data_IF_516896001994
#
_entry.id   IF_516896001994
#
_cell.length_a   1.000
_cell.length_b   1.000
_cell.length_c   1.000
_cell.angle_alpha   90.00
_cell.angle_beta   90.00
_cell.angle_gamma   90.00
#
_symmetry.space_group_name_H-M   'P 1'
#
loop_
_entity.id
_entity.type
_entity.pdbx_description
1 polymer ?
#
# COMPACT_ATOMS: atom_id res chain seq x y z
N UNK A 1 -17.06 -11.34 -3.24
CA UNK A 1 -16.49 -10.21 -3.08
C UNK A 1 -14.99 -10.32 -4.34
N UNK A 2 -14.97 -9.11 -3.98
CA UNK A 2 -13.39 -9.01 -5.09
C UNK A 2 -12.19 -8.43 -4.19
N UNK A 3 -11.07 -9.81 -4.15
CA UNK A 3 -10.20 -10.15 -3.24
C UNK A 3 -8.89 -9.90 -4.00
N UNK A 4 -7.92 -8.88 -3.17
CA UNK A 4 -6.37 -9.24 -3.99
C UNK A 4 -5.43 -10.43 -2.53
N UNK A 5 -4.83 -11.19 -3.28
CA UNK A 5 -3.54 -12.25 -2.59
C UNK A 5 -2.58 -11.55 -2.90
N UNK A 6 -1.56 -11.44 -1.77
CA UNK A 6 -0.15 -11.38 -2.76
C UNK A 6 0.62 -12.54 -1.73
N UNK A 7 1.59 -13.26 -2.76
CA UNK A 7 2.24 -14.36 -1.77
C UNK A 7 3.19 -14.14 -2.58
N UNK A 8 4.34 -14.37 -1.44
CA UNK A 8 6.26 -14.43 -1.00
C UNK A 8 6.64 -15.33 -0.94
N UNK A 9 7.13 -16.19 -1.62
CA UNK A 9 8.01 -17.33 -1.29
C UNK A 9 9.44 -17.40 -2.26
N UNK A 10 9.71 -18.61 -1.99
CA UNK A 10 11.13 -18.63 -2.65
C UNK A 10 10.87 -19.53 -4.24
N UNK A 11 11.56 -19.27 -5.43
CA UNK A 11 11.12 -19.64 -6.38
C UNK A 11 10.87 -21.02 -6.59
N UNK A 12 9.71 -21.71 -7.03
CA UNK A 12 10.04 -23.36 -6.91
C UNK A 12 8.85 -23.66 -8.28
N UNK A 13 9.06 -24.67 -8.64
CA UNK A 13 7.90 -25.13 -9.72
C UNK A 13 6.36 -25.66 -8.75
N UNK A 14 5.38 -25.17 -9.24
CA UNK A 14 4.02 -25.50 -9.26
C UNK A 14 3.50 -24.26 -8.47
N UNK A 15 4.53 -23.56 -7.79
CA UNK A 15 3.58 -22.28 -6.99
C UNK A 15 1.90 -21.74 -8.10
N UNK A 16 2.56 -21.51 -8.69
CA UNK A 16 1.28 -20.56 -9.53
C UNK A 16 -0.18 -21.75 -9.89
N UNK A 17 -0.04 -22.76 -10.38
CA UNK A 17 -0.60 -24.19 -10.22
C UNK A 17 -1.70 -24.08 -8.56
N UNK A 18 -0.96 -24.33 -7.79
CA UNK A 18 -1.39 -24.74 -6.21
C UNK A 18 -2.15 -22.92 -6.37
N UNK A 19 -1.22 -21.48 -6.30
CA UNK A 19 -2.59 -20.87 -6.28
C UNK A 19 -3.99 -20.64 -6.98
N UNK A 20 -3.93 -20.70 -8.65
CA UNK A 20 -5.35 -20.59 -9.44
C UNK A 20 -5.85 -22.26 -8.93
N UNK A 21 -5.48 -23.22 -7.95
CA UNK A 21 -5.73 -24.43 -7.44
C UNK A 21 -6.82 -23.78 -6.36
N UNK A 22 -5.94 -23.23 -5.67
CA UNK A 22 -6.88 -23.09 -3.96
C UNK A 22 -7.60 -21.46 -4.37
N UNK A 23 -7.34 -20.67 -5.37
CA UNK A 23 -8.38 -19.71 -5.84
C UNK A 23 -9.91 -20.95 -6.16
N UNK A 24 -9.94 -21.24 -7.28
CA UNK A 24 -10.71 -22.30 -7.68
C UNK A 24 -11.30 -22.86 -6.58
N UNK A 25 -11.03 -23.38 -5.65
CA UNK A 25 -11.06 -24.01 -4.18
C UNK A 25 -12.19 -23.36 -3.68
N UNK A 26 -11.53 -22.24 -3.30
CA UNK A 26 -12.16 -20.91 -2.80
C UNK A 26 -13.72 -20.76 -3.80
N UNK A 27 -13.91 -20.82 -4.34
CA UNK A 27 -14.58 -20.56 -5.46
C UNK A 27 -14.66 -19.62 -6.52
N UNK A 28 -13.62 -19.04 -6.41
CA UNK A 28 -12.71 -17.76 -7.18
C UNK A 28 -12.79 -17.73 -8.38
N UNK A 29 -12.89 -16.68 -9.13
CA UNK A 29 -12.82 -16.34 -10.37
C UNK A 29 -11.46 -15.47 -10.46
N UNK A 30 -10.75 -15.69 -11.53
CA UNK A 30 -9.37 -14.94 -11.35
C UNK A 30 -10.04 -13.82 -12.49
N UNK A 31 -9.56 -12.35 -12.10
CA UNK A 31 -9.51 -11.20 -12.99
C UNK A 31 -8.36 -10.99 -13.34
N UNK A 32 -7.24 -10.79 -12.33
CA UNK A 32 -5.91 -10.51 -13.10
C UNK A 32 -4.56 -11.04 -12.31
N UNK A 33 -3.47 -11.09 -12.66
CA UNK A 33 -3.28 -12.41 -12.19
C UNK A 33 -1.31 -11.53 -12.70
N UNK A 34 -0.39 -10.94 -11.79
CA UNK A 34 0.70 -10.47 -11.76
C UNK A 34 1.71 -11.33 -10.90
N UNK A 35 3.25 -11.74 -11.35
CA UNK A 35 3.87 -12.45 -11.12
C UNK A 35 5.43 -12.45 -11.07
N UNK A 36 6.44 -11.91 -10.34
CA UNK A 36 7.75 -11.66 -10.88
C UNK A 36 8.87 -12.50 -10.42
N UNK A 37 9.89 -13.03 -10.34
CA UNK A 37 10.94 -13.79 -10.09
C UNK A 37 12.02 -12.59 -9.69
N UNK A 38 12.47 -12.80 -8.57
CA UNK A 38 14.22 -11.79 -8.61
C UNK A 38 15.10 -12.46 -9.10
N UNK A 39 15.62 -12.51 -10.09
CA UNK A 39 17.20 -13.06 -10.79
C UNK A 39 17.57 -12.99 -9.62
N UNK A 40 18.24 -12.00 -8.30
CA UNK A 40 19.26 -12.10 -7.54
C UNK A 40 18.90 -13.28 -6.94
N UNK A 41 18.00 -13.10 -5.80
CA UNK A 41 17.44 -13.21 -4.64
C UNK A 41 16.73 -14.83 -4.99
N UNK A 42 15.94 -14.70 -5.70
CA UNK A 42 15.07 -16.09 -6.30
C UNK A 42 14.04 -15.87 -5.59
N UNK A 43 13.87 -14.54 -4.72
CA UNK A 43 12.28 -14.65 -4.79
C UNK A 43 11.13 -14.03 -5.42
N UNK A 44 9.82 -14.93 -5.65
CA UNK A 44 8.76 -15.66 -6.28
C UNK A 44 8.05 -14.51 -5.53
N UNK A 45 7.13 -13.39 -6.33
CA UNK A 45 6.13 -12.47 -5.82
C UNK A 45 4.94 -12.38 -6.85
N UNK A 46 3.53 -13.07 -6.19
CA UNK A 46 2.18 -13.05 -6.97
C UNK A 46 1.87 -12.33 -6.22
N UNK A 47 0.75 -11.57 -7.39
CA UNK A 47 -0.35 -10.79 -6.63
C UNK A 47 -1.86 -11.19 -7.70
N UNK A 48 -2.74 -11.84 -6.92
CA UNK A 48 -3.95 -12.09 -8.03
C UNK A 48 -4.71 -11.46 -7.36
N UNK A 49 -5.83 -10.72 -8.50
CA UNK A 49 -7.37 -10.40 -8.04
C UNK A 49 -8.21 -11.43 -8.23
N UNK A 50 -9.00 -11.65 -7.78
CA UNK A 50 -10.35 -12.77 -7.86
C UNK A 50 -11.57 -12.44 -7.27
N UNK A 51 -12.51 -12.65 -8.00
CA UNK A 51 -13.63 -12.90 -7.45
C UNK A 51 -14.31 -13.96 -6.16
N UNK A 52 -14.92 -13.92 -5.28
CA UNK A 52 -15.15 -14.88 -4.44
C UNK A 52 -16.73 -15.04 -4.09
N UNK A 53 -17.50 -15.75 -3.92
CA UNK A 53 -18.89 -16.01 -3.03
C UNK A 53 -18.20 -16.01 -1.53
N UNK A 54 -17.34 -16.37 -1.00
CA UNK A 54 -17.00 -16.81 0.21
C UNK A 54 -16.66 -16.01 1.12
N UNK A 55 -16.42 -16.05 2.00
CA UNK A 55 -16.42 -15.14 3.09
C UNK A 55 -14.97 -14.88 3.20
N UNK A 56 -14.18 -13.88 3.43
CA UNK A 56 -12.99 -13.49 3.83
C UNK A 56 -12.09 -14.68 4.63
N UNK A 57 -12.74 -15.01 5.41
CA UNK A 57 -12.07 -15.78 6.81
C UNK A 57 -11.91 -17.68 5.98
N UNK A 58 -13.00 -17.88 5.46
CA UNK A 58 -12.42 -19.13 4.83
C UNK A 58 -11.78 -18.65 3.16
N UNK A 59 -11.66 -17.91 2.95
CA UNK A 59 -11.11 -17.91 1.72
C UNK A 59 -9.84 -18.20 1.86
N UNK A 60 -8.97 -17.27 3.17
CA UNK A 60 -7.81 -17.24 4.16
C UNK A 60 -7.69 -18.76 4.25
N UNK A 61 -8.67 -19.39 4.51
CA UNK A 61 -8.15 -20.99 5.58
C UNK A 61 -7.51 -21.84 3.98
N UNK A 62 -8.17 -21.62 2.58
CA UNK A 62 -8.31 -22.66 1.50
C UNK A 62 -6.57 -21.73 0.61
N UNK A 63 -6.71 -20.66 0.94
CA UNK A 63 -5.23 -20.01 0.43
C UNK A 63 -3.86 -21.02 0.74
N UNK A 64 -4.28 -21.00 2.77
CA UNK A 64 -3.30 -21.06 3.75
C UNK A 64 -3.07 -22.90 3.45
N UNK A 65 -4.26 -23.49 3.28
CA UNK A 65 -4.09 -24.78 3.15
C UNK A 65 -3.56 -25.25 1.80
N UNK A 66 -3.96 -24.52 0.72
CA UNK A 66 -3.15 -24.97 -0.23
C UNK A 66 -2.03 -24.53 -0.47
N UNK A 67 -1.60 -23.38 -0.34
CA UNK A 67 -0.21 -22.90 -0.26
C UNK A 67 0.87 -23.19 0.54
N UNK A 68 0.81 -23.64 1.88
CA UNK A 68 1.66 -24.13 2.64
C UNK A 68 2.98 -24.70 2.47
N UNK A 69 2.71 -25.58 1.81
CA UNK A 69 3.81 -26.63 1.41
C UNK A 69 5.34 -25.91 1.14
N UNK A 70 4.77 -24.34 0.19
CA UNK A 70 5.38 -23.13 -0.14
C UNK A 70 5.79 -22.41 0.79
N UNK A 71 5.50 -22.35 1.78
CA UNK A 71 5.92 -21.44 3.43
C UNK A 71 5.51 -20.09 3.12
N UNK A 72 4.75 -19.80 2.51
CA UNK A 72 4.61 -18.41 1.40
C UNK A 72 4.27 -17.14 2.81
N UNK A 73 4.61 -15.90 2.25
CA UNK A 73 4.43 -14.76 3.58
C UNK A 73 2.94 -14.44 2.40
N UNK A 74 1.94 -14.61 3.22
CA UNK A 74 0.95 -14.09 2.63
C UNK A 74 -0.06 -13.07 3.34
N UNK A 75 -0.41 -12.01 2.15
CA UNK A 75 -1.48 -11.25 2.74
C UNK A 75 -3.25 -10.83 1.91
N UNK A 76 -3.69 -11.32 2.30
CA UNK A 76 -5.27 -11.54 1.56
C UNK A 76 -6.09 -9.97 2.25
N UNK A 77 -6.76 -9.04 0.98
CA UNK A 77 -7.47 -8.05 1.94
C UNK A 77 -9.03 -7.75 0.59
N UNK A 78 -9.82 -7.38 1.21
CA UNK A 78 -10.81 -7.07 0.37
C UNK A 78 -10.56 -5.34 -0.60
N UNK A 79 -10.68 -5.45 -2.15
CA UNK A 79 -10.63 -4.26 -2.60
C UNK A 79 -11.33 -3.21 -2.19
N UNK A 80 -12.57 -3.23 -2.21
CA UNK A 80 -13.05 -2.37 -1.28
C UNK A 80 -12.84 -1.96 0.12
N UNK A 81 -11.81 -2.40 0.84
CA UNK A 81 -11.44 -1.20 1.63
C UNK A 81 -9.64 -0.79 0.87
N UNK A 82 -9.94 0.50 1.12
CA UNK A 82 -9.03 1.62 0.35
C UNK A 82 -7.70 1.76 1.47
N UNK A 83 -6.30 1.48 0.74
CA UNK A 83 -5.59 2.19 1.81
C UNK A 83 -5.75 3.30 1.98
N UNK A 84 -5.38 3.77 3.14
CA UNK A 84 -4.81 5.23 3.90
C UNK A 84 -3.57 5.79 3.23
N UNK A 85 -3.35 6.62 2.85
CA UNK A 85 -1.72 7.02 2.23
C UNK A 85 -1.91 8.62 3.24
N UNK A 86 -0.92 8.73 3.53
CA UNK A 86 0.24 9.96 3.95
C UNK A 86 0.60 10.66 2.62
N UNK A 87 0.32 11.83 2.32
CA UNK A 87 1.25 12.52 1.03
C UNK A 87 2.27 13.67 2.16
N UNK A 88 3.77 13.81 1.67
CA UNK A 88 4.45 14.09 1.87
C UNK A 88 5.28 15.13 1.29
N UNK A 89 4.94 16.53 1.30
CA UNK A 89 5.00 17.76 0.11
C UNK A 89 6.20 18.37 0.38
N UNK A 90 6.49 19.27 -0.48
CA UNK A 90 7.60 20.14 -0.44
C UNK A 90 6.87 21.56 -0.86
N UNK A 91 7.33 22.17 -2.34
CA UNK A 91 6.86 23.52 -2.70
C UNK A 91 5.85 22.60 -4.19
N UNK A 92 6.94 22.13 -4.88
CA UNK A 92 5.63 21.53 -6.43
C UNK A 92 4.87 20.73 -6.09
N UNK A 93 3.26 20.98 -6.97
CA UNK A 93 2.37 20.83 -6.76
C UNK A 93 1.65 19.31 -8.17
N UNK A 94 2.67 19.22 -8.42
CA UNK A 94 2.14 18.61 -9.91
C UNK A 94 2.18 16.89 -9.35
N UNK A 95 3.06 16.57 -8.44
CA UNK A 95 2.42 14.77 -8.40
C UNK A 95 1.75 14.96 -6.98
N UNK A 96 1.30 15.96 -6.20
CA UNK A 96 0.06 15.92 -5.08
C UNK A 96 -1.18 16.05 -6.19
N UNK A 97 -1.38 17.00 -7.07
CA UNK A 97 -2.13 17.09 -7.97
C UNK A 97 -2.71 15.92 -9.15
N UNK A 98 -1.65 15.04 -9.55
CA UNK A 98 -1.64 13.62 -9.85
C UNK A 98 -1.98 12.69 -9.26
N UNK A 99 -1.88 12.78 -7.84
CA UNK A 99 -2.37 11.67 -6.91
C UNK A 99 -3.99 12.07 -6.79
N UNK A 100 -4.15 13.10 -6.56
CA UNK A 100 -4.98 13.33 -6.26
C UNK A 100 -6.53 13.34 -7.91
N UNK A 101 -5.94 13.87 -8.28
CA UNK A 101 -6.76 13.19 -9.92
C UNK A 101 -6.84 12.06 -10.07
N UNK A 102 -5.96 11.41 -9.93
CA UNK A 102 -6.12 9.93 -9.69
C UNK A 102 -7.42 9.08 -9.16
N UNK A 103 -7.31 9.50 -7.77
CA UNK A 103 -8.11 9.43 -6.67
C UNK A 103 -9.37 9.40 -6.89
N UNK A 104 -9.59 11.42 -7.61
CA UNK A 104 -11.25 11.24 -7.94
C UNK A 104 -11.53 10.83 -8.64
N UNK A 105 -10.63 10.23 -10.13
CA UNK A 105 -11.48 9.44 -10.91
C UNK A 105 -11.23 7.85 -10.57
N UNK A 106 -11.29 7.55 -9.36
CA UNK A 106 -11.45 6.01 -8.93
C UNK A 106 -10.39 5.11 -9.50
N UNK A 107 -8.97 5.80 -10.28
CA UNK A 107 -8.28 4.79 -10.72
C UNK A 107 -6.80 4.68 -9.79
N UNK A 108 -7.17 5.28 -9.02
CA UNK A 108 -6.21 5.20 -7.52
C UNK A 108 -6.66 4.99 -6.49
N UNK A 109 -7.23 3.61 -5.43
CA UNK A 109 -8.64 3.59 -4.67
C UNK A 109 -7.79 3.76 -3.69
N UNK A 110 -7.17 4.83 -3.08
CA UNK A 110 -6.73 5.22 -1.59
C UNK A 110 -7.81 6.30 -1.24
N UNK A 111 -7.50 6.34 0.70
CA UNK A 111 -7.85 7.86 1.03
C UNK A 111 -6.69 8.19 1.36
N UNK A 112 -6.68 9.57 1.34
CA UNK A 112 -5.77 11.16 1.81
C UNK A 112 -6.29 11.86 2.95
N UNK A 113 -5.84 10.99 4.22
CA UNK A 113 -6.44 11.49 5.45
C UNK A 113 -5.85 13.02 5.68
N UNK A 114 -4.54 13.03 5.48
CA UNK A 114 -4.05 13.97 5.83
C UNK A 114 -2.83 14.39 4.26
N UNK A 115 -2.11 15.53 4.20
CA UNK A 115 -0.76 16.01 3.27
C UNK A 115 0.02 16.63 4.72
N UNK A 116 0.94 16.77 4.59
CA UNK A 116 2.21 16.72 5.71
C UNK A 116 3.24 17.82 4.12
N UNK A 117 3.51 19.20 5.03
CA UNK A 117 4.70 19.61 4.51
C UNK A 117 5.27 20.47 4.83
N UNK A 118 6.89 20.80 4.78
CA UNK A 118 7.75 21.48 5.13
C UNK A 118 7.77 23.00 4.89
N UNK A 119 6.58 23.10 4.41
CA UNK A 119 6.41 24.54 3.91
C UNK A 119 4.95 24.84 3.39
N UNK A 120 4.35 25.86 3.75
CA UNK A 120 3.34 26.15 3.53
C UNK A 120 2.74 26.41 2.26
N UNK A 121 3.28 26.36 1.11
CA UNK A 121 3.01 26.96 -0.36
C UNK A 121 1.91 26.39 -0.85
N UNK A 122 1.71 24.69 -0.45
CA UNK A 122 0.29 24.22 -0.56
C UNK A 122 -0.42 23.86 0.20
N UNK A 123 -0.56 24.82 1.03
CA UNK A 123 -1.83 24.87 1.87
C UNK A 123 -3.24 25.19 1.39
N UNK A 124 -3.18 26.11 0.76
CA UNK A 124 -4.90 26.42 -0.07
C UNK A 124 -4.99 25.15 -1.01
N UNK A 125 -4.04 24.95 -1.95
CA UNK A 125 -4.80 23.77 -2.55
C UNK A 125 -5.10 22.06 -1.68
N UNK A 126 -4.04 21.85 -1.50
CA UNK A 126 -4.69 20.83 0.17
C UNK A 126 -5.96 21.26 0.81
N UNK A 127 -6.29 21.93 1.30
CA UNK A 127 -7.71 22.50 1.77
C UNK A 127 -8.81 22.98 0.99
N UNK A 128 -8.17 23.10 -0.46
CA UNK A 128 -9.43 23.64 -1.41
C UNK A 128 -10.09 22.30 -2.13
N UNK A 129 -9.22 20.80 -1.50
CA UNK A 129 -10.31 19.70 -1.73
C UNK A 129 -10.36 19.05 -0.94
N UNK A 130 -10.79 19.82 0.45
CA UNK A 130 -11.26 18.99 1.85
C UNK A 130 -10.21 18.22 2.24
N UNK A 131 -8.85 17.94 2.08
CA UNK A 131 -7.77 17.49 2.78
C UNK A 131 -7.21 17.97 3.86
N UNK A 132 -6.81 17.31 5.09
CA UNK A 132 -6.01 17.74 6.18
C UNK A 132 -5.00 18.17 5.94
N UNK A 133 -4.28 19.86 5.88
CA UNK A 133 -2.99 20.42 5.52
C UNK A 133 -2.42 20.35 7.24
N UNK A 134 -0.86 19.48 7.16
CA UNK A 134 -0.27 19.33 8.54
C UNK A 134 1.06 20.20 8.33
N UNK A 135 1.19 21.46 8.80
CA UNK A 135 2.42 22.43 8.06
C UNK A 135 3.50 21.99 9.64
N UNK A 136 4.81 21.68 8.83
CA UNK A 136 6.00 21.32 9.90
C UNK A 136 7.00 22.39 9.51
N UNK A 137 6.72 23.60 9.02
CA UNK A 137 7.57 24.41 8.30
C UNK A 137 8.70 24.95 9.38
N UNK A 138 7.73 24.87 10.54
CA UNK A 138 8.40 25.45 11.91
C UNK A 138 9.65 24.52 12.70
N UNK A 139 8.93 22.96 12.45
CA UNK A 139 9.71 22.18 13.04
C UNK A 139 11.30 21.93 12.68
N UNK A 140 12.10 21.50 13.36
CA UNK A 140 13.57 20.53 13.08
C UNK A 140 13.24 19.26 12.97
N UNK A 141 13.96 19.00 11.87
CA UNK A 141 14.08 17.35 11.16
C UNK A 141 13.37 16.06 12.38
N UNK A 142 14.11 15.59 13.14
CA UNK A 142 13.89 15.09 13.94
C UNK A 142 12.34 15.13 14.73
N UNK A 143 12.02 16.20 15.03
CA UNK A 143 10.54 16.45 15.53
C UNK A 143 9.49 16.33 14.47
N UNK A 144 9.72 17.21 12.94
CA UNK A 144 8.74 16.40 12.05
C UNK A 144 8.53 15.38 11.54
N UNK A 145 9.92 14.17 11.70
CA UNK A 145 9.88 12.74 11.29
C UNK A 145 8.96 12.37 12.76
N UNK A 146 9.15 12.42 14.02
CA UNK A 146 8.66 11.72 14.89
C UNK A 146 7.38 11.97 14.62
N UNK A 147 6.83 13.53 14.46
CA UNK A 147 5.36 13.44 14.11
C UNK A 147 4.97 12.58 13.28
N UNK A 148 5.67 12.47 12.13
CA UNK A 148 4.79 11.71 11.05
C UNK A 148 4.86 10.48 11.00
N UNK A 149 5.72 10.13 12.08
CA UNK A 149 5.27 8.30 12.71
C UNK A 149 4.30 8.45 13.69
N UNK A 150 3.88 9.36 14.35
CA UNK A 150 2.40 9.67 15.43
C UNK A 150 1.29 9.75 14.16
N UNK A 151 1.21 10.62 13.28
CA UNK A 151 0.31 10.42 12.35
C UNK A 151 -0.12 9.20 11.71
N UNK A 152 1.32 8.61 11.45
CA UNK A 152 1.25 6.99 10.86
C UNK A 152 0.02 6.22 11.60
N UNK A 153 0.45 6.39 12.98
CA UNK A 153 -0.02 5.20 14.03
C UNK A 153 -1.51 5.61 14.29
N UNK A 154 -1.46 7.21 14.54
CA UNK A 154 -3.03 7.67 14.84
C UNK A 154 -4.14 7.41 13.98
N UNK A 155 -3.91 7.86 12.42
CA UNK A 155 -4.62 7.66 11.04
C UNK A 155 -4.69 6.42 10.67
N UNK A 156 -4.09 5.42 11.17
CA UNK A 156 -4.18 3.86 10.71
C UNK A 156 -3.60 3.76 9.16
N UNK A 157 -2.81 4.76 9.15
CA UNK A 157 -1.96 4.93 7.36
C UNK A 157 -1.13 3.98 7.09
N UNK A 158 -1.61 3.37 5.71
CA UNK A 158 -1.16 2.07 5.54
C UNK A 158 0.15 2.31 4.55
N UNK A 159 0.49 3.71 3.65
CA UNK A 159 1.23 4.20 2.80
C UNK A 159 1.88 5.23 2.92
N UNK A 160 3.19 5.94 3.23
CA UNK A 160 3.77 6.93 3.11
C UNK A 160 4.00 7.20 2.03
N UNK A 161 3.71 8.36 1.26
CA UNK A 161 4.08 8.76 -0.55
C UNK A 161 5.15 10.04 -0.08
N UNK A 162 5.86 10.17 -0.91
CA UNK A 162 6.62 11.33 -1.01
C UNK A 162 6.84 11.60 -2.18
N UNK A 163 5.81 12.61 -2.32
CA UNK A 163 5.24 13.99 -3.55
C UNK A 163 6.35 14.94 -3.32
N UNK A 164 7.46 14.65 -3.86
CA UNK A 164 8.17 15.73 -4.10
C UNK A 164 8.83 16.53 -2.57
N UNK A 165 9.16 15.88 -1.74
CA UNK A 165 9.40 16.06 -0.45
C UNK A 165 10.72 16.01 -0.64
N UNK A 166 11.62 17.12 -0.55
CA UNK A 166 12.74 17.44 -0.81
C UNK A 166 13.66 17.36 0.54
N UNK A 167 13.43 16.78 1.49
CA UNK A 167 14.05 16.23 2.54
C UNK A 167 14.88 14.78 2.74
N UNK A 168 15.66 14.97 2.90
CA UNK A 168 16.48 13.42 3.06
C UNK A 168 15.87 13.02 4.76
N UNK A 169 15.57 11.56 4.82
CA UNK A 169 15.24 10.72 5.46
C UNK A 169 16.09 10.60 6.50
N UNK A 170 16.09 10.31 7.79
CA UNK A 170 16.84 9.47 8.33
C UNK A 170 16.97 8.08 8.52
N UNK A 171 17.76 7.31 8.81
CA UNK A 171 18.08 5.88 8.79
C UNK A 171 17.30 5.32 9.41
N UNK A 172 16.52 5.53 10.69
CA UNK A 172 16.11 5.08 11.59
C UNK A 172 14.21 5.41 11.33
N UNK A 173 14.35 6.58 10.55
CA UNK A 173 12.40 6.46 10.34
C UNK A 173 12.14 5.87 8.94
N UNK A 174 13.46 5.62 8.39
CA UNK A 174 13.49 4.43 7.00
C UNK A 174 12.93 3.28 7.46
N UNK A 175 13.57 3.20 8.63
CA UNK A 175 13.93 1.25 9.26
C UNK A 175 12.67 1.18 9.63
N UNK A 176 11.83 2.13 10.45
CA UNK A 176 10.81 2.29 11.26
C UNK A 176 9.49 1.91 10.21
N UNK A 177 9.57 2.99 9.02
CA UNK A 177 8.87 3.23 7.86
C UNK A 177 8.56 1.44 6.94
N UNK A 178 9.88 0.93 6.91
CA UNK A 178 9.84 -0.54 6.01
C UNK A 178 9.03 -0.71 5.31
N UNK A 179 8.78 -1.02 4.15
CA UNK A 179 7.40 -1.33 3.82
C UNK A 179 6.48 -0.67 3.30
N UNK A 180 6.44 0.33 3.75
CA UNK A 180 5.00 1.45 3.84
C UNK A 180 5.48 2.96 2.78
N UNK A 181 6.46 3.28 2.77
CA UNK A 181 7.22 4.17 2.40
C UNK A 181 8.55 3.66 1.13
#
# INVERSE_FOLDING_TARGET
MDLIVTLQCKDQPGIVHAMTTAVLGARGNIIENQQFTDPTTQDFVMRTRFESELEIAKVREILESGLGQFKPKLSLRSVAKQKKALILVTKDSHCLRDLHYLQELGELPIEIPAVVSNHSDLKTLVESHGIKFIDQSKLEKSAAEAEIAKLVTELEIDLVVLARYMQILTKEFCEKMSGRI
#
